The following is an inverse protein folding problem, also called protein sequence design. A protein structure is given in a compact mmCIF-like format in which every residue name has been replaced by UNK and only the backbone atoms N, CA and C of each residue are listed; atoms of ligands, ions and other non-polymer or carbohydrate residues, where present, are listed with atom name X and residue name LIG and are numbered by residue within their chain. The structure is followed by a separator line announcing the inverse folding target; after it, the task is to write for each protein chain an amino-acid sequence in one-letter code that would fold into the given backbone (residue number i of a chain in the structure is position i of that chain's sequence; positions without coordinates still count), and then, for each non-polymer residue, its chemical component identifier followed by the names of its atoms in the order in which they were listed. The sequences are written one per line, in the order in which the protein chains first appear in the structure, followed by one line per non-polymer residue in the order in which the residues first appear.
data_IF_366136115414
#
_entry.id   IF_366136115414
#
_cell.length_a   1.000
_cell.length_b   1.000
_cell.length_c   1.000
_cell.angle_alpha   90.00
_cell.angle_beta   90.00
_cell.angle_gamma   90.00
#
_symmetry.space_group_name_H-M   'P 1'
#
loop_
_entity.id
_entity.type
_entity.pdbx_description
1 polymer ?
#
# COMPACT_ATOMS: atom_id res chain seq x y z
N UNK A 1 23.97 10.68 3.34
CA UNK A 1 22.61 9.88 3.31
C UNK A 1 22.80 8.36 2.51
N UNK A 2 22.49 7.26 3.48
CA UNK A 2 22.69 6.15 2.80
C UNK A 2 21.01 5.68 2.10
N UNK A 3 20.93 5.30 1.24
CA UNK A 3 19.60 5.25 0.27
C UNK A 3 19.97 3.02 0.20
N UNK A 4 18.83 3.02 1.13
CA UNK A 4 18.62 1.02 0.74
C UNK A 4 17.51 0.84 -0.51
N UNK A 5 18.36 0.21 -1.23
CA UNK A 5 16.43 -0.07 -2.44
C UNK A 5 16.19 -2.03 -2.62
N UNK A 6 14.88 -2.31 -2.58
CA UNK A 6 14.84 -2.94 -2.26
C UNK A 6 13.61 -3.43 -3.45
N UNK A 7 13.83 -4.63 -4.37
CA UNK A 7 12.64 -4.45 -5.87
C UNK A 7 12.02 -5.40 -5.01
N UNK A 8 11.79 -6.10 -4.29
CA UNK A 8 10.38 -6.88 -3.59
C UNK A 8 9.94 -6.69 -2.39
N UNK A 9 9.14 -6.41 -2.03
CA UNK A 9 8.52 -6.22 -0.21
C UNK A 9 9.32 -7.45 0.46
N UNK A 10 9.42 -8.60 0.40
CA UNK A 10 10.55 -9.47 0.79
C UNK A 10 11.74 -9.43 1.27
N UNK A 11 12.36 -8.59 0.31
CA UNK A 11 13.93 -8.54 0.41
C UNK A 11 13.81 -6.86 1.76
N UNK A 12 12.89 -6.29 1.96
CA UNK A 12 12.61 -5.48 3.29
C UNK A 12 12.86 -5.71 4.22
N UNK A 13 13.88 -6.05 5.38
CA UNK A 13 14.97 -6.68 6.18
C UNK A 13 13.13 -5.81 7.73
N UNK A 14 13.37 -7.64 8.29
CA UNK A 14 12.42 -6.86 9.57
C UNK A 14 13.22 -5.67 10.34
N UNK A 15 13.01 -4.60 10.23
CA UNK A 15 13.23 -3.75 11.16
C UNK A 15 12.57 -3.39 12.60
N UNK A 16 11.77 -4.09 12.97
CA UNK A 16 11.50 -4.82 14.10
C UNK A 16 12.42 -5.30 14.99
N UNK A 17 13.24 -5.92 14.42
CA UNK A 17 14.55 -6.96 14.98
C UNK A 17 15.56 -6.26 14.45
N UNK A 18 16.93 -5.98 15.10
CA UNK A 18 17.82 -5.80 14.42
C UNK A 18 18.58 -6.16 12.87
N UNK A 19 18.00 -5.49 12.24
CA UNK A 19 18.11 -5.46 10.79
C UNK A 19 19.47 -5.77 10.32
N UNK A 20 20.02 -6.82 9.45
CA UNK A 20 21.76 -6.97 9.54
C UNK A 20 21.54 -6.81 7.61
N UNK A 21 22.03 -6.25 6.83
CA UNK A 21 22.40 -5.90 5.50
C UNK A 21 23.93 -5.96 5.94
N UNK A 22 24.73 -6.69 5.23
CA UNK A 22 26.44 -7.02 5.02
C UNK A 22 27.18 -6.81 6.03
N UNK A 23 26.42 -7.14 7.47
CA UNK A 23 27.24 -6.81 8.67
C UNK A 23 26.40 -5.53 9.49
N UNK A 24 26.40 -4.32 8.56
CA UNK A 24 25.75 -3.36 9.41
C UNK A 24 24.33 -3.58 10.06
N UNK A 25 24.17 -2.73 11.47
CA UNK A 25 23.13 -2.54 12.39
C UNK A 25 22.28 -1.27 11.85
N UNK A 26 21.19 -1.95 10.84
CA UNK A 26 20.02 -0.87 10.47
C UNK A 26 19.50 -0.10 11.35
N UNK A 27 19.08 0.77 11.91
CA UNK A 27 18.60 1.34 12.99
C UNK A 27 17.06 1.56 11.45
N UNK A 28 16.00 1.97 12.44
CA UNK A 28 14.58 2.43 11.80
C UNK A 28 14.87 3.88 10.46
N UNK A 29 14.85 3.74 8.97
CA UNK A 29 15.20 4.77 8.25
C UNK A 29 14.18 5.78 8.64
N UNK A 30 14.84 7.28 8.30
CA UNK A 30 13.66 8.27 8.81
C UNK A 30 12.79 8.56 7.42
N UNK A 31 12.73 7.95 6.52
CA UNK A 31 11.86 7.86 5.66
C UNK A 31 12.08 6.54 4.58
N UNK A 32 10.50 6.50 3.96
CA UNK A 32 10.40 4.80 3.35
C UNK A 32 9.66 5.50 2.37
N UNK A 33 10.22 5.17 1.05
CA UNK A 33 9.15 5.01 -0.33
C UNK A 33 9.36 4.03 -0.96
N UNK A 34 7.47 3.51 -1.02
CA UNK A 34 6.81 2.54 -2.09
C UNK A 34 7.09 3.27 -3.20
N UNK A 35 7.55 2.38 -4.06
CA UNK A 35 7.31 2.45 -5.78
C UNK A 35 6.77 1.28 -6.27
N UNK A 36 5.51 1.26 -6.72
CA UNK A 36 4.30 0.16 -7.84
C UNK A 36 3.37 0.92 -8.75
N UNK A 37 4.51 1.33 -9.83
CA UNK A 37 4.27 2.36 -10.60
C UNK A 37 3.10 1.26 -11.11
N UNK A 38 2.79 0.49 -11.58
CA UNK A 38 1.60 -0.77 -12.24
C UNK A 38 1.15 -1.78 -11.26
N UNK A 39 0.11 -1.05 -10.62
CA UNK A 39 -0.76 0.21 -10.67
C UNK A 39 -0.21 0.50 -9.05
N UNK A 40 -0.15 0.28 -8.00
CA UNK A 40 -1.09 0.73 -7.51
C UNK A 40 -0.58 2.00 -6.59
N UNK A 41 0.50 2.09 -6.77
CA UNK A 41 1.29 3.47 -5.80
C UNK A 41 0.91 4.90 -7.06
N UNK A 42 0.67 4.37 -8.40
CA UNK A 42 -0.05 5.42 -9.21
C UNK A 42 -1.50 5.74 -8.85
N UNK A 43 -2.28 4.74 -9.02
CA UNK A 43 -3.64 4.64 -9.03
C UNK A 43 -3.94 5.99 -7.50
N UNK A 44 -3.13 5.40 -6.32
CA UNK A 44 -2.87 6.16 -5.00
C UNK A 44 -3.01 7.38 -4.88
N UNK A 45 -1.69 7.47 -5.88
CA UNK A 45 -1.63 9.30 -6.44
C UNK A 45 -2.42 9.88 -7.03
N UNK A 46 -3.18 9.32 -8.08
CA UNK A 46 -4.34 9.65 -8.81
C UNK A 46 -5.27 9.97 -7.91
N UNK A 47 -5.55 9.07 -7.23
CA UNK A 47 -6.82 9.29 -6.27
C UNK A 47 -6.77 10.44 -5.26
N UNK A 48 -5.59 10.43 -5.02
CA UNK A 48 -5.38 12.01 -4.13
C UNK A 48 -5.29 13.15 -4.94
N UNK A 49 -5.01 12.99 -5.77
CA UNK A 49 -4.99 14.04 -6.56
C UNK A 49 -6.49 14.66 -7.25
N UNK A 50 -7.19 13.90 -7.37
CA UNK A 50 -8.75 13.53 -7.56
C UNK A 50 -9.95 14.09 -6.58
N UNK A 51 -8.82 14.32 -5.60
CA UNK A 51 -9.61 14.69 -4.23
C UNK A 51 -10.24 13.97 -3.39
N UNK A 52 -9.47 12.55 -3.01
CA UNK A 52 -9.74 11.58 -1.95
C UNK A 52 -9.09 12.38 -0.93
N UNK A 53 -9.73 12.16 0.46
CA UNK A 53 -8.87 12.66 1.51
C UNK A 53 -7.77 11.89 2.31
N UNK A 54 -8.32 10.45 2.56
CA UNK A 54 -7.02 9.66 2.48
C UNK A 54 -7.28 8.42 1.71
N UNK A 55 -6.12 7.37 1.94
CA UNK A 55 -6.19 5.82 1.69
C UNK A 55 -5.95 4.84 2.81
N UNK A 56 -6.47 3.88 2.91
CA UNK A 56 -6.13 3.50 4.02
C UNK A 56 -6.40 1.57 3.07
N UNK A 57 -4.69 1.09 3.17
CA UNK A 57 -4.39 -0.03 2.86
C UNK A 57 -4.44 -1.41 3.25
N UNK A 58 -4.98 -2.47 2.70
CA UNK A 58 -5.11 -3.28 3.60
C UNK A 58 -4.50 -4.73 2.87
N UNK A 59 -3.77 -5.79 3.50
CA UNK A 59 -3.05 -7.21 2.63
C UNK A 59 -4.29 -8.22 2.42
N UNK A 60 -5.02 -7.61 3.77
CA UNK A 60 -6.41 -8.94 3.83
C UNK A 60 -7.86 -8.27 3.30
N UNK A 61 -8.59 -9.07 2.59
CA UNK A 61 -9.99 -8.42 2.16
C UNK A 61 -10.94 -8.23 3.42
N UNK A 62 -10.92 -9.29 4.19
CA UNK A 62 -11.76 -9.73 5.33
C UNK A 62 -11.99 -8.54 6.56
N UNK A 63 -10.72 -8.01 6.78
CA UNK A 63 -10.04 -7.23 7.53
C UNK A 63 -10.55 -5.73 6.64
N UNK A 64 -10.78 -5.19 5.02
CA UNK A 64 -11.02 -4.41 4.50
C UNK A 64 -12.24 -4.01 4.65
N UNK A 65 -13.43 -4.92 4.00
CA UNK A 65 -14.81 -5.39 4.63
C UNK A 65 -15.24 -4.55 6.54
N UNK A 66 -14.74 -5.40 7.10
CA UNK A 66 -15.30 -5.44 8.46
C UNK A 66 -14.77 -3.29 9.07
N UNK A 67 -13.44 -3.22 8.09
CA UNK A 67 -13.41 -1.59 8.42
C UNK A 67 -13.97 -0.97 7.97
N UNK A 68 -14.07 -0.53 6.48
CA UNK A 68 -14.78 -0.44 5.90
C UNK A 68 -16.27 -0.29 6.31
N UNK A 69 -16.99 -0.83 6.85
CA UNK A 69 -18.18 -0.57 7.61
C UNK A 69 -18.29 0.21 8.27
N UNK A 70 -17.27 0.63 9.29
CA UNK A 70 -17.53 1.98 9.77
C UNK A 70 -17.12 3.06 9.32
N UNK A 71 -17.05 3.53 7.86
CA UNK A 71 -17.36 4.45 7.07
C UNK A 71 -18.70 4.50 6.83
N UNK A 72 -19.24 5.86 6.28
CA UNK A 72 -20.75 6.16 5.56
C UNK A 72 -20.73 5.49 4.22
N UNK A 73 -21.43 4.52 3.82
CA UNK A 73 -21.27 4.39 2.54
C UNK A 73 -21.11 5.56 1.19
N UNK A 74 -21.64 6.60 1.37
CA UNK A 74 -21.73 7.52 0.49
C UNK A 74 -20.13 8.67 0.63
N UNK A 75 -19.20 7.82 1.46
CA UNK A 75 -17.82 8.51 1.56
C UNK A 75 -17.01 7.80 1.73
N UNK A 76 -17.00 6.88 1.36
CA UNK A 76 -15.92 5.41 0.62
C UNK A 76 -16.00 4.66 -0.95
N UNK A 77 -15.00 4.63 -0.87
CA UNK A 77 -15.09 3.31 -2.33
C UNK A 77 -14.19 2.24 -1.93
N UNK A 78 -14.15 1.46 -1.87
CA UNK A 78 -13.91 0.03 -2.64
C UNK A 78 -12.99 -0.18 -3.64
N UNK A 79 -11.54 0.03 -3.57
CA UNK A 79 -10.93 -0.07 -4.76
C UNK A 79 -9.80 -1.32 -4.57
N UNK A 80 -9.73 -2.05 -5.50
CA UNK A 80 -8.23 -3.30 -5.64
C UNK A 80 -8.79 -4.01 -6.89
N UNK A 81 -7.49 -5.34 -6.90
CA UNK A 81 -7.33 -5.85 -7.74
C UNK A 81 -6.68 -7.22 -7.27
N UNK A 82 -7.10 -8.66 -8.31
CA UNK A 82 -6.74 -9.45 -8.34
C UNK A 82 -6.12 -9.69 -9.66
N UNK A 83 -5.21 -10.31 -10.05
CA UNK A 83 -4.55 -10.61 -11.32
C UNK A 83 -4.62 -9.67 -12.54
N UNK A 84 -4.91 -8.08 -11.67
CA UNK A 84 -5.24 -7.02 -12.91
C UNK A 84 -6.70 -6.86 -13.09
N UNK A 85 -7.60 -7.45 -12.28
CA UNK A 85 -8.65 -7.58 -12.50
C UNK A 85 -9.71 -6.91 -11.04
N UNK A 86 -10.73 -6.02 -11.64
CA UNK A 86 -11.28 -5.36 -10.06
C UNK A 86 -12.15 -6.69 -9.32
N UNK A 87 -11.82 -6.27 -8.10
CA UNK A 87 -12.59 -7.74 -7.20
C UNK A 87 -14.09 -7.28 -7.49
N UNK A 88 -14.79 -8.17 -7.36
CA UNK A 88 -16.04 -9.01 -7.02
C UNK A 88 -16.80 -7.76 -5.76
N UNK A 89 -17.64 -6.92 -5.76
CA UNK A 89 -18.24 -6.18 -4.76
C UNK A 89 -17.21 -5.01 -4.67
N UNK A 90 -16.31 -5.03 -5.02
CA UNK A 90 -15.86 -3.06 -5.37
C UNK A 90 -16.41 -2.66 -6.29
N UNK A 91 -16.39 -1.19 -5.60
CA UNK A 91 -16.75 -0.20 -6.63
C UNK A 91 -15.45 0.04 -8.02
N UNK A 92 -14.06 0.40 -7.55
CA UNK A 92 -13.57 0.64 -8.81
C UNK A 92 -12.42 -0.58 -9.40
N UNK A 93 -11.59 -0.84 -9.58
CA UNK A 93 -10.01 -1.68 -10.41
C UNK A 93 -8.94 -0.97 -9.49
N UNK A 94 -8.25 -1.51 -9.40
CA UNK A 94 -6.47 -0.83 -9.75
C UNK A 94 -5.80 -0.09 -10.43
N UNK A 95 -6.99 0.65 -11.25
CA UNK A 95 -7.04 1.56 -12.67
C UNK A 95 -6.49 2.96 -12.07
N UNK A 96 -5.23 3.68 -12.05
CA UNK A 96 -5.66 5.04 -11.97
C UNK A 96 -6.90 5.55 -12.55
#
# INVERSE_FOLDING_TARGET
MEIFVYHTPDQVPDLSKKARKGGLQLDMPACAIVIDVLRATTTMATALESGAEAIQVFDDIDELFRVSKHWPAGQRLLAGERGGEKLEDFDLGNSP
#
